data_IF_430387772825
#
_entry.id   IF_430387772825
#
_cell.length_a   1.000
_cell.length_b   1.000
_cell.length_c   1.000
_cell.angle_alpha   90.00
_cell.angle_beta   90.00
_cell.angle_gamma   90.00
#
_symmetry.space_group_name_H-M   'P 1'
#
loop_
_entity.id
_entity.type
_entity.pdbx_description
1 polymer ?
#
# COMPACT_ATOMS: atom_id res chain seq x y z
N UNK A 1 7.05 9.60 -31.13
CA UNK A 1 7.55 8.57 -30.97
C UNK A 1 8.33 8.10 -30.02
N UNK A 2 7.74 7.96 -28.50
CA UNK A 2 8.26 7.21 -27.97
C UNK A 2 7.28 7.04 -26.74
N UNK A 3 6.68 5.38 -26.78
CA UNK A 3 6.13 5.35 -26.05
C UNK A 3 6.35 4.85 -24.31
N UNK A 4 7.75 4.75 -24.34
CA UNK A 4 8.63 3.67 -23.44
C UNK A 4 8.57 4.65 -21.94
N UNK A 5 8.76 6.25 -21.93
CA UNK A 5 8.75 6.36 -20.75
C UNK A 5 7.27 6.49 -19.65
N UNK A 6 6.38 6.63 -20.18
CA UNK A 6 4.67 6.59 -19.29
C UNK A 6 4.51 4.82 -19.13
N UNK A 7 5.08 4.27 -20.10
CA UNK A 7 4.92 2.47 -19.81
C UNK A 7 6.21 2.29 -18.99
N UNK A 8 7.21 3.12 -18.53
CA UNK A 8 8.66 2.43 -18.00
C UNK A 8 8.01 2.51 -16.57
N UNK A 9 7.29 4.26 -16.16
CA UNK A 9 6.89 4.37 -15.29
C UNK A 9 5.80 3.98 -14.47
N UNK A 10 4.80 2.91 -15.25
CA UNK A 10 4.03 2.60 -15.01
C UNK A 10 4.09 0.75 -14.65
N UNK A 11 5.23 0.60 -15.19
CA UNK A 11 5.76 -0.99 -14.75
C UNK A 11 6.95 -0.92 -13.69
N UNK A 12 7.24 0.26 -13.30
CA UNK A 12 8.00 0.73 -11.76
C UNK A 12 6.83 0.50 -10.80
N UNK A 13 5.90 1.08 -10.88
CA UNK A 13 4.80 1.48 -10.04
C UNK A 13 4.52 0.25 -9.27
N UNK A 14 3.98 -0.73 -10.56
CA UNK A 14 3.62 -2.33 -10.55
C UNK A 14 4.82 -2.79 -9.85
N UNK A 15 6.11 -2.96 -10.25
CA UNK A 15 6.91 -3.75 -9.22
C UNK A 15 7.31 -3.10 -7.95
N UNK A 16 7.12 -2.17 -7.95
CA UNK A 16 7.35 -1.38 -6.42
C UNK A 16 5.87 -2.19 -5.62
N UNK A 17 4.58 -2.07 -6.16
CA UNK A 17 3.32 -2.88 -5.73
C UNK A 17 3.48 -4.11 -5.34
N UNK A 18 4.16 -4.85 -5.89
CA UNK A 18 4.48 -6.25 -5.24
C UNK A 18 5.87 -6.34 -4.80
N UNK A 19 6.49 -5.57 -4.55
CA UNK A 19 7.25 -5.25 -3.43
C UNK A 19 7.04 -5.11 -2.28
N UNK A 20 5.70 -3.97 -2.36
CA UNK A 20 5.21 -3.68 -1.03
C UNK A 20 3.87 -5.07 -0.78
N UNK A 21 3.88 -5.64 -1.27
CA UNK A 21 2.70 -7.18 -1.32
C UNK A 21 3.84 -7.98 -0.68
N UNK A 22 4.81 -7.97 -1.21
CA UNK A 22 5.71 -9.53 -0.67
C UNK A 22 6.14 -8.75 1.11
N UNK A 23 6.28 -7.41 1.18
CA UNK A 23 6.97 -7.06 2.71
C UNK A 23 5.89 -7.23 3.49
N UNK A 24 4.80 -7.09 2.83
CA UNK A 24 3.40 -7.35 4.03
C UNK A 24 3.02 -8.64 4.13
N UNK A 25 3.30 -9.58 3.49
CA UNK A 25 3.25 -11.01 3.34
C UNK A 25 4.64 -11.85 4.36
N UNK A 26 5.39 -11.42 4.00
CA UNK A 26 7.06 -11.36 4.81
C UNK A 26 6.53 -11.31 6.46
N UNK A 27 6.07 -9.83 6.90
CA UNK A 27 5.92 -9.36 8.11
C UNK A 27 4.35 -10.55 8.83
N UNK A 28 3.19 -10.28 7.92
CA UNK A 28 1.81 -10.98 8.33
C UNK A 28 1.70 -11.92 7.66
N UNK A 29 1.87 -12.98 7.15
CA UNK A 29 1.43 -14.48 6.07
C UNK A 29 0.26 -14.36 6.53
N UNK A 30 -0.75 -14.07 7.54
CA UNK A 30 -2.15 -14.21 7.72
C UNK A 30 -2.72 -13.08 7.07
N UNK A 31 -2.20 -12.36 6.53
CA UNK A 31 -3.24 -10.45 5.42
C UNK A 31 -3.00 -11.38 4.14
N UNK A 32 -1.71 -12.79 3.76
CA UNK A 32 -1.81 -13.27 2.44
C UNK A 32 -3.59 -13.04 1.88
N UNK A 33 -4.41 -14.07 1.96
CA UNK A 33 -5.50 -14.54 2.06
C UNK A 33 -6.74 -13.29 2.22
N UNK A 34 -6.04 -12.20 2.75
CA UNK A 34 -7.22 -10.64 2.84
C UNK A 34 -6.58 -9.47 2.24
N UNK A 35 -5.40 -9.65 1.55
CA UNK A 35 -5.04 -8.77 0.74
C UNK A 35 -5.04 -9.10 -0.48
N UNK A 36 -6.15 -7.57 -1.24
CA UNK A 36 -6.86 -7.44 -2.44
C UNK A 36 -5.54 -6.61 -3.05
N UNK A 37 -5.13 -7.30 -4.04
CA UNK A 37 -3.96 -6.79 -5.21
C UNK A 37 -4.60 -6.26 -6.31
N UNK A 38 -4.78 -4.84 -6.36
CA UNK A 38 -5.56 -4.32 -8.01
C UNK A 38 -4.29 -4.85 -9.11
N UNK A 39 -4.54 -5.22 -9.90
CA UNK A 39 -3.65 -6.04 -10.89
C UNK A 39 -3.17 -4.78 -12.06
N UNK A 40 -4.27 -4.14 -12.52
CA UNK A 40 -4.23 -2.96 -12.99
C UNK A 40 -3.96 -1.67 -12.80
N UNK A 41 -3.69 -1.19 -11.38
CA UNK A 41 -3.27 -0.07 -10.41
C UNK A 41 -2.16 -0.40 -9.40
N UNK A 42 -0.79 0.53 -9.11
CA UNK A 42 -0.71 0.55 -8.45
C UNK A 42 -1.07 0.51 -6.38
N UNK A 43 -1.90 -0.47 -6.81
CA UNK A 43 -3.08 -0.09 -5.18
C UNK A 43 -3.47 -1.42 -4.80
N UNK A 44 -3.05 -1.58 -3.33
CA UNK A 44 -3.18 -2.97 -2.21
C UNK A 44 -4.43 -2.16 -1.60
N UNK A 45 -5.58 -3.09 -1.26
CA UNK A 45 -6.59 -2.90 0.11
C UNK A 45 -6.20 -3.84 0.96
N UNK A 46 -6.44 -3.76 2.15
CA UNK A 46 -6.24 -4.65 3.06
C UNK A 46 -7.63 -4.49 4.24
N UNK A 47 -8.75 -5.33 3.95
CA UNK A 47 -9.98 -5.28 4.77
C UNK A 47 -9.66 -5.29 6.28
N UNK A 48 -9.76 -4.48 7.40
CA UNK A 48 -9.08 -4.48 8.63
C UNK A 48 -10.22 -5.61 9.53
N UNK A 49 -11.27 -5.92 8.79
CA UNK A 49 -12.55 -6.92 9.50
C UNK A 49 -13.16 -5.89 10.61
N UNK A 50 -13.15 -4.43 11.11
CA UNK A 50 -13.86 -3.52 11.97
C UNK A 50 -14.35 -2.33 11.21
N UNK A 51 -14.51 -2.55 10.30
CA UNK A 51 -15.80 -2.27 9.42
C UNK A 51 -15.16 -0.61 8.74
N UNK A 52 -13.75 -1.58 8.10
CA UNK A 52 -12.90 -0.44 7.28
C UNK A 52 -11.66 -1.15 6.30
N UNK A 53 -10.92 -0.70 5.54
CA UNK A 53 -9.99 -1.19 4.63
C UNK A 53 -8.57 -0.17 4.53
N UNK A 54 -7.44 -0.98 5.02
CA UNK A 54 -6.60 -0.27 4.60
C UNK A 54 -5.98 -0.20 2.77
N UNK A 55 -5.73 1.08 2.32
CA UNK A 55 -5.47 1.34 1.12
C UNK A 55 -4.37 1.53 1.26
N UNK A 56 -3.23 1.07 0.20
CA UNK A 56 -2.04 1.56 -0.28
C UNK A 56 -2.33 1.90 -1.73
N UNK A 57 -1.33 3.16 -1.47
CA UNK A 57 -1.54 3.40 -3.33
C UNK A 57 -0.47 3.92 -3.69
N UNK A 58 0.22 3.99 -4.66
CA UNK A 58 1.27 4.68 -5.35
C UNK A 58 0.67 5.75 -5.66
N UNK A 59 0.98 7.68 -5.67
CA UNK A 59 0.23 8.29 -6.36
C UNK A 59 1.24 9.48 -6.44
N UNK A 60 1.11 9.99 -7.41
CA UNK A 60 1.82 11.76 -7.53
C UNK A 60 1.20 12.95 -6.54
N UNK A 61 2.01 13.45 -5.76
CA UNK A 61 1.48 14.91 -5.37
C UNK A 61 2.61 15.85 -4.99
N UNK A 62 1.96 17.05 -5.61
CA UNK A 62 3.05 17.75 -5.52
C UNK A 62 4.14 17.64 -6.34
N UNK A 63 3.91 17.23 -7.33
CA UNK A 63 5.04 16.48 -8.31
C UNK A 63 6.25 15.50 -7.91
N UNK A 64 5.44 14.45 -6.76
CA UNK A 64 6.75 13.98 -5.96
C UNK A 64 5.70 12.52 -6.17
N UNK A 65 6.54 11.91 -6.49
CA UNK A 65 5.72 10.07 -6.36
C UNK A 65 6.00 9.05 -5.60
N UNK A 66 5.22 9.31 -4.24
CA UNK A 66 5.26 8.55 -3.10
C UNK A 66 4.21 7.59 -2.48
N UNK A 67 4.83 6.61 -2.08
CA UNK A 67 3.39 5.86 -1.77
C UNK A 67 3.21 6.38 -0.20
N UNK A 68 1.57 6.02 -0.64
CA UNK A 68 0.78 6.33 1.10
C UNK A 68 -0.35 5.24 1.18
N UNK A 69 -0.77 5.37 2.71
CA UNK A 69 -1.71 4.46 3.31
C UNK A 69 -3.00 5.09 3.73
N UNK A 70 -3.57 5.19 3.76
CA UNK A 70 -4.67 5.26 4.34
C UNK A 70 -5.38 4.12 4.75
N UNK A 71 -5.74 4.75 6.57
CA UNK A 71 -5.74 3.87 7.55
C UNK A 71 -7.52 4.21 7.96
N UNK A 72 -8.16 3.49 8.45
CA UNK A 72 -9.41 3.93 9.67
C UNK A 72 -9.05 4.27 10.90
N UNK A 73 -9.01 5.89 11.41
CA UNK A 73 -8.65 5.83 12.42
C UNK A 73 -10.00 6.33 13.37
N UNK A 74 -10.78 5.66 14.17
CA UNK A 74 -11.41 5.68 15.01
C UNK A 74 -12.45 7.12 15.17
N UNK A 75 -12.33 8.05 14.18
CA UNK A 75 -13.52 8.87 14.01
C UNK A 75 -12.91 9.22 12.46
N UNK A 76 -12.34 9.30 11.53
CA UNK A 76 -12.22 9.24 10.39
C UNK A 76 -11.38 8.27 9.45
N UNK A 77 -10.44 8.88 8.91
CA UNK A 77 -9.17 7.98 7.65
C UNK A 77 -7.87 8.71 7.90
N UNK A 78 -7.05 8.43 8.70
CA UNK A 78 -5.87 8.72 8.61
C UNK A 78 -4.64 8.31 7.50
N UNK A 79 -4.03 9.43 6.27
CA UNK A 79 -3.69 8.91 5.50
C UNK A 79 -1.92 9.18 5.95
N UNK A 80 -1.11 8.45 5.98
CA UNK A 80 0.26 8.05 6.64
C UNK A 80 1.26 7.93 5.22
N UNK A 81 1.93 8.87 4.55
CA UNK A 81 2.89 9.46 4.12
C UNK A 81 4.17 8.29 4.23
N UNK A 82 4.45 7.46 4.55
CA UNK A 82 6.16 6.89 4.70
C UNK A 82 6.97 6.97 4.22
N UNK A 83 8.59 7.45 4.42
CA UNK A 83 9.36 7.80 3.76
C UNK A 83 10.07 6.48 2.74
N UNK A 84 9.40 5.60 3.18
CA UNK A 84 9.71 3.92 2.66
C UNK A 84 9.18 2.85 2.86
N UNK A 85 8.99 2.10 1.53
CA UNK A 85 7.99 0.90 2.04
C UNK A 85 8.26 0.11 2.83
N UNK A 86 9.16 -0.12 3.34
CA UNK A 86 9.96 -0.89 4.37
C UNK A 86 9.33 -0.76 5.93
N UNK A 87 8.39 0.22 5.86
CA UNK A 87 7.35 0.75 6.90
C UNK A 87 6.14 0.43 6.55
N UNK A 88 5.64 0.09 5.58
CA UNK A 88 4.22 -0.46 5.42
C UNK A 88 3.74 -1.58 6.24
N UNK A 89 4.49 -3.13 6.63
CA UNK A 89 4.53 -4.08 7.30
C UNK A 89 4.28 -3.39 9.08
N UNK A 90 5.00 -2.52 9.90
CA UNK A 90 4.58 -2.21 10.79
C UNK A 90 3.42 -0.98 11.01
N UNK A 91 3.23 -0.24 9.93
CA UNK A 91 2.39 0.62 10.00
C UNK A 91 1.02 -0.40 10.18
N UNK A 92 0.93 -1.03 8.86
CA UNK A 92 0.06 -1.83 8.94
C UNK A 92 -0.36 -2.61 10.16
N UNK A 93 0.29 -3.37 10.63
CA UNK A 93 0.58 -4.24 11.94
C UNK A 93 -0.11 -2.87 13.21
N UNK A 94 0.47 -1.91 13.30
CA UNK A 94 -0.42 -1.12 14.21
C UNK A 94 -1.78 -0.44 14.28
N UNK A 95 -2.04 -0.46 12.91
CA UNK A 95 -3.39 -0.25 12.47
C UNK A 95 -4.77 -1.03 12.22
N UNK A 96 -3.99 -2.07 12.23
CA UNK A 96 -4.89 -3.45 12.48
C UNK A 96 -5.12 -4.00 13.73
N UNK A 97 -4.44 -3.13 14.95
CA UNK A 97 -4.29 -3.72 16.18
C UNK A 97 -3.41 -4.93 16.51
N UNK A 98 -3.14 -5.38 15.69
CA UNK A 98 -1.83 -6.54 15.87
C UNK A 98 -1.24 -6.26 16.57
N UNK A 99 -0.71 -5.24 17.27
CA UNK A 99 0.20 -5.43 18.51
C UNK A 99 0.43 -6.93 19.37
N UNK A 100 1.95 -7.53 18.62
CA UNK A 100 2.54 -8.58 18.85
C UNK A 100 2.24 -8.61 20.60
#
# INVERSE_FOLDING_TARGET
MFPTRDLIDGYERLLERDRVHQLLLEAHPDLADRIEVDEANPLLRIPTGLGGALILWKGEHEGINRWRMAAPDGEGVSVVEPDSIAEFPELVAEKLGESA
#
